data_IF_809008821922
#
_entry.id   IF_809008821922
#
_cell.length_a   1.000
_cell.length_b   1.000
_cell.length_c   1.000
_cell.angle_alpha   90.00
_cell.angle_beta   90.00
_cell.angle_gamma   90.00
#
_symmetry.space_group_name_H-M   'P 1'
#
loop_
_entity.id
_entity.type
_entity.pdbx_description
1 polymer ?
#
# COMPACT_ATOMS: atom_id res chain seq x y z
N UNK A 1 10.00 -1.28 -1.37
CA UNK A 1 9.46 0.10 -2.23
C UNK A 1 10.46 1.42 -2.39
N UNK A 2 10.45 2.35 -3.42
CA UNK A 2 11.58 2.82 -4.03
C UNK A 2 11.09 4.45 -4.84
N UNK A 3 11.30 5.15 -4.38
CA UNK A 3 11.43 6.20 -5.64
C UNK A 3 12.26 6.96 -6.23
N UNK A 4 12.85 7.77 -7.11
CA UNK A 4 13.89 8.19 -7.53
C UNK A 4 13.90 9.68 -7.39
N UNK A 5 15.15 10.99 -7.04
CA UNK A 5 14.64 11.86 -7.20
C UNK A 5 14.78 12.58 -8.82
N UNK A 6 15.07 13.75 -8.98
CA UNK A 6 15.30 14.68 -10.02
C UNK A 6 16.65 14.25 -10.36
N UNK A 7 17.87 13.72 -9.92
CA UNK A 7 19.21 13.35 -9.95
C UNK A 7 19.05 11.84 -9.94
N UNK A 8 18.06 11.12 -10.24
CA UNK A 8 18.21 9.76 -10.37
C UNK A 8 18.68 8.92 -9.28
N UNK A 9 18.47 10.03 -7.44
CA UNK A 9 19.38 8.52 -6.30
C UNK A 9 17.97 8.17 -6.31
N UNK A 10 18.49 6.49 -5.68
CA UNK A 10 17.24 6.06 -5.31
C UNK A 10 16.88 6.18 -3.49
N UNK A 11 15.77 6.22 -3.26
CA UNK A 11 15.44 6.33 -1.67
C UNK A 11 14.35 5.58 -1.69
N UNK A 12 15.32 4.23 -0.74
CA UNK A 12 13.95 3.15 -0.69
C UNK A 12 13.34 3.76 1.12
N UNK A 13 11.93 3.07 0.65
CA UNK A 13 11.31 3.56 1.57
C UNK A 13 10.67 2.10 2.77
N UNK A 14 10.93 1.35 2.02
CA UNK A 14 10.47 -0.14 2.74
C UNK A 14 10.60 -1.26 1.99
N UNK A 15 11.13 -2.11 2.78
CA UNK A 15 11.25 -3.82 2.24
C UNK A 15 10.06 -4.41 3.09
N UNK A 16 9.16 -4.76 1.89
CA UNK A 16 7.90 -5.61 2.34
C UNK A 16 8.37 -7.09 2.61
N UNK A 17 7.35 -7.71 3.55
CA UNK A 17 7.22 -9.30 3.97
C UNK A 17 6.77 -10.05 3.01
N UNK A 18 6.21 -11.27 3.41
CA UNK A 18 5.44 -11.92 2.83
C UNK A 18 4.00 -11.50 3.96
N UNK A 19 3.06 -11.51 3.47
CA UNK A 19 1.55 -11.20 4.41
C UNK A 19 1.32 -9.96 4.43
N UNK A 20 2.67 -8.60 4.37
CA UNK A 20 2.65 -7.38 4.37
C UNK A 20 1.68 -6.79 2.71
N UNK A 21 0.49 -5.76 3.11
CA UNK A 21 0.17 -5.22 1.88
C UNK A 21 0.70 -3.59 2.21
N UNK A 22 0.86 -2.77 1.26
CA UNK A 22 1.01 -1.79 0.77
C UNK A 22 0.22 -0.57 -0.57
N UNK A 23 0.05 0.17 0.11
CA UNK A 23 -0.19 1.78 -0.95
C UNK A 23 -1.60 1.63 -0.88
N UNK A 24 -2.32 1.11 0.29
CA UNK A 24 -3.51 1.16 0.96
C UNK A 24 -4.32 2.88 0.77
N UNK A 25 -3.03 3.29 1.51
CA UNK A 25 -3.43 4.75 2.59
C UNK A 25 -3.79 5.50 0.64
N UNK A 26 -2.93 5.69 -0.24
CA UNK A 26 -3.19 6.42 -1.47
C UNK A 26 -4.31 6.12 -2.42
N UNK A 27 -4.72 5.15 -2.07
CA UNK A 27 -6.34 4.51 -2.18
C UNK A 27 -7.24 5.32 -1.52
N UNK A 28 -6.96 5.64 -0.44
CA UNK A 28 -8.34 6.49 0.13
C UNK A 28 -7.73 8.07 -0.09
N UNK A 29 -7.16 8.72 -0.46
CA UNK A 29 -6.79 9.65 -1.03
C UNK A 29 -6.70 10.26 -2.30
N UNK A 30 -7.17 9.20 -3.36
CA UNK A 30 -7.01 9.04 -4.72
C UNK A 30 -5.97 9.75 -4.90
N UNK A 31 -4.81 9.33 -4.85
CA UNK A 31 -3.33 10.00 -5.36
C UNK A 31 -2.55 8.98 -6.27
N UNK A 32 -2.36 9.84 -7.32
CA UNK A 32 -1.20 8.49 -7.80
C UNK A 32 0.01 8.13 -7.10
N UNK A 33 0.09 6.76 -7.48
CA UNK A 33 1.34 5.95 -6.66
C UNK A 33 2.63 6.51 -7.28
N UNK A 34 3.36 7.50 -6.15
CA UNK A 34 4.75 8.03 -6.73
C UNK A 34 5.30 7.01 -6.15
N UNK A 35 5.71 5.75 -5.85
CA UNK A 35 6.46 5.14 -5.49
C UNK A 35 6.43 3.77 -5.98
N UNK A 36 7.86 3.42 -6.43
CA UNK A 36 8.07 1.94 -7.18
C UNK A 36 7.97 0.60 -6.30
N UNK A 37 7.38 -0.51 -7.00
CA UNK A 37 7.62 -1.72 -6.51
C UNK A 37 8.52 -2.90 -6.68
N UNK A 38 10.12 -3.00 -6.34
CA UNK A 38 10.52 -4.08 -7.23
C UNK A 38 10.50 -4.76 -6.14
N UNK A 39 11.03 -6.46 -7.01
CA UNK A 39 10.59 -7.61 -6.21
C UNK A 39 12.39 -8.41 -6.36
N UNK A 40 12.64 -8.37 -5.19
CA UNK A 40 14.07 -8.09 -4.88
C UNK A 40 14.62 -10.00 -4.54
N UNK A 41 13.54 -10.44 -4.44
CA UNK A 41 13.39 -12.42 -4.85
C UNK A 41 12.14 -13.05 -5.57
N UNK A 42 11.85 -14.16 -5.72
CA UNK A 42 10.73 -14.32 -6.32
C UNK A 42 9.72 -14.71 -5.57
N UNK A 43 8.78 -13.71 -5.60
CA UNK A 43 7.33 -13.46 -4.69
C UNK A 43 6.18 -13.42 -5.66
N UNK A 44 5.24 -13.48 -4.94
CA UNK A 44 3.87 -13.85 -5.74
C UNK A 44 2.96 -12.02 -5.27
N UNK A 45 2.25 -11.33 -5.94
CA UNK A 45 1.44 -10.34 -5.35
C UNK A 45 -0.21 -10.33 -5.54
N UNK A 46 -0.56 -10.33 -4.63
CA UNK A 46 -2.33 -10.27 -4.72
C UNK A 46 -2.68 -8.79 -5.15
N UNK A 47 -3.47 -8.65 -6.08
CA UNK A 47 -4.02 -6.98 -6.43
C UNK A 47 -5.61 -7.25 -6.41
N UNK A 48 -5.97 -6.27 -5.47
CA UNK A 48 -7.83 -5.77 -5.05
C UNK A 48 -7.54 -4.69 -6.07
N UNK A 49 -8.60 -4.78 -6.85
CA UNK A 49 -9.32 -3.41 -7.62
C UNK A 49 -9.67 -2.24 -6.36
N UNK A 50 -9.90 -1.25 -6.59
CA UNK A 50 -9.89 0.07 -5.79
C UNK A 50 -11.24 -0.37 -5.51
N UNK A 51 -12.15 -0.55 -6.64
CA UNK A 51 -13.86 -0.39 -6.79
C UNK A 51 -14.46 -1.73 -5.66
N UNK A 52 -13.41 -3.10 -5.27
CA UNK A 52 -13.59 -3.82 -4.65
C UNK A 52 -12.89 -3.98 -3.37
N UNK A 53 -11.76 -3.01 -3.35
CA UNK A 53 -11.96 -2.85 -1.43
C UNK A 53 -12.66 -1.78 -1.13
N UNK A 54 -13.32 -0.63 -1.82
CA UNK A 54 -14.02 0.02 -1.30
C UNK A 54 -15.37 -0.62 -0.74
N UNK A 55 -16.23 -1.36 -1.23
CA UNK A 55 -17.23 -2.03 -1.87
C UNK A 55 -16.91 -2.92 -0.29
N UNK A 56 -16.11 -4.01 -0.05
CA UNK A 56 -15.48 -4.47 0.84
C UNK A 56 -15.81 -4.02 2.29
N UNK A 57 -14.99 -3.12 2.18
CA UNK A 57 -14.67 -2.12 3.75
C UNK A 57 -16.38 -1.53 4.10
N UNK A 58 -17.15 -1.38 2.80
CA UNK A 58 -18.46 -0.66 3.53
C UNK A 58 -19.35 -1.72 3.64
N UNK A 59 -19.05 -2.62 3.28
CA UNK A 59 -19.99 -3.87 3.16
C UNK A 59 -19.48 -4.39 4.88
N UNK A 60 -18.46 -3.89 5.15
CA UNK A 60 -17.88 -5.12 6.48
C UNK A 60 -17.35 -3.70 7.69
N UNK A 61 -18.58 -3.05 8.30
CA UNK A 61 -17.61 -2.40 9.44
C UNK A 61 -16.08 -2.48 9.85
N UNK A 62 -16.62 -3.79 10.54
CA UNK A 62 -15.57 -4.31 11.36
C UNK A 62 -13.76 -4.57 10.70
N UNK A 63 -14.16 -4.97 9.31
CA UNK A 63 -12.94 -4.58 8.53
C UNK A 63 -12.69 -3.33 8.63
N UNK A 64 -13.51 -1.89 8.61
CA UNK A 64 -13.26 -1.12 8.28
C UNK A 64 -12.31 -0.55 9.78
N UNK A 65 -13.06 -0.93 10.71
CA UNK A 65 -12.39 -0.60 12.01
C UNK A 65 -11.14 -1.05 12.13
N UNK A 66 -10.79 -2.58 11.80
CA UNK A 66 -9.10 -2.97 11.54
C UNK A 66 -8.35 -2.32 10.57
N UNK A 67 -9.01 -1.89 9.76
CA UNK A 67 -8.11 -0.72 8.47
C UNK A 67 -7.65 0.42 9.05
N UNK A 68 -8.41 0.81 9.91
CA UNK A 68 -8.52 2.33 10.13
C UNK A 68 -7.07 2.01 11.77
N UNK A 69 -7.33 0.94 12.06
CA UNK A 69 -6.02 0.52 13.02
C UNK A 69 -5.18 0.38 12.54
N UNK A 70 -4.95 -0.10 11.58
CA UNK A 70 -3.68 -0.49 11.05
C UNK A 70 -2.76 0.96 10.55
N UNK A 71 -3.64 1.31 9.72
CA UNK A 71 -3.53 2.72 9.00
C UNK A 71 -2.77 3.84 10.02
N UNK A 72 -3.48 3.99 11.21
CA UNK A 72 -3.04 4.83 12.53
C UNK A 72 -1.62 4.26 12.64
N UNK A 73 -1.04 2.96 12.38
CA UNK A 73 0.62 2.43 12.91
C UNK A 73 0.46 2.57 12.16
N UNK A 74 0.84 2.86 10.58
CA UNK A 74 1.81 3.10 9.72
C UNK A 74 1.67 4.59 8.97
N UNK A 75 0.80 5.30 9.94
CA UNK A 75 1.12 6.71 9.51
C UNK A 75 2.32 7.24 9.96
N UNK A 76 2.30 6.44 11.58
CA UNK A 76 3.67 7.10 11.98
C UNK A 76 4.92 6.63 12.06
#
# INVERSE_FOLDING_TARGET
MNNYDESGREYIQNFLKDGECFGESLLFIDHKYSMNAIAITMCEVLILKKTLFFNLIQQNPKLCFEMNKWLSKTAF
#
